data_IF_384889295971
#
_entry.id   IF_384889295971
#
_cell.length_a   1.000
_cell.length_b   1.000
_cell.length_c   1.000
_cell.angle_alpha   90.00
_cell.angle_beta   90.00
_cell.angle_gamma   90.00
#
_symmetry.space_group_name_H-M   'P 1'
#
loop_
_entity.id
_entity.type
_entity.pdbx_description
1 polymer ?
#
# COMPACT_ATOMS: atom_id res chain seq x y z
N UNK A 1 -0.27 55.01 -32.06
CA UNK A 1 -1.13 53.47 -31.79
C UNK A 1 -0.04 52.75 -31.15
N UNK A 2 -0.32 52.46 -29.74
CA UNK A 2 0.47 51.66 -28.37
C UNK A 2 -0.29 50.44 -28.90
N UNK A 3 0.06 49.21 -29.11
CA UNK A 3 0.07 47.44 -28.96
C UNK A 3 0.13 47.30 -27.63
N UNK A 4 -0.72 47.25 -26.83
CA UNK A 4 -0.38 46.37 -25.62
C UNK A 4 -0.63 44.84 -25.86
N UNK A 5 0.76 44.42 -25.35
CA UNK A 5 0.68 43.12 -25.30
C UNK A 5 0.34 42.48 -23.70
N UNK A 6 -1.06 41.56 -23.92
CA UNK A 6 -1.60 40.94 -23.22
C UNK A 6 -1.16 39.37 -22.88
N UNK A 7 -0.07 39.42 -21.93
CA UNK A 7 0.24 38.62 -21.62
C UNK A 7 -0.38 37.70 -20.56
N UNK A 8 -0.91 36.51 -21.40
CA UNK A 8 -1.76 35.28 -20.28
C UNK A 8 -1.00 34.62 -19.63
N UNK A 9 -0.92 34.93 -18.26
CA UNK A 9 -0.22 33.63 -17.58
C UNK A 9 -1.52 32.52 -17.32
N UNK A 10 -1.47 31.36 -17.94
CA UNK A 10 -2.01 30.68 -17.54
C UNK A 10 -1.32 29.57 -16.23
N UNK A 11 -1.91 29.85 -15.16
CA UNK A 11 -1.35 29.34 -13.96
C UNK A 11 -2.55 28.15 -13.93
N UNK A 12 -1.58 27.00 -14.25
CA UNK A 12 -2.18 25.42 -13.85
C UNK A 12 -2.06 25.14 -12.82
N UNK A 13 -3.55 25.62 -12.11
CA UNK A 13 -4.01 24.92 -11.09
C UNK A 13 -3.88 23.52 -10.79
N UNK A 14 -3.27 22.76 -10.94
CA UNK A 14 -3.14 21.37 -10.71
C UNK A 14 -4.01 20.93 -9.39
N UNK A 15 -5.15 20.74 -9.29
CA UNK A 15 -6.24 20.37 -8.29
C UNK A 15 -4.47 19.67 -7.39
N UNK A 16 -5.21 19.73 -5.80
CA UNK A 16 -4.30 19.29 -4.77
C UNK A 16 -4.58 17.69 -4.74
N UNK A 17 -4.06 16.71 -5.15
CA UNK A 17 -4.28 15.36 -5.11
C UNK A 17 -4.58 15.33 -3.58
N UNK A 18 -5.63 14.74 -3.21
CA UNK A 18 -5.50 14.40 -1.97
C UNK A 18 -4.88 13.29 -1.73
N UNK A 19 -3.51 13.45 -0.64
CA UNK A 19 -3.03 12.28 0.12
C UNK A 19 -3.59 11.95 0.96
N UNK A 20 -4.03 10.36 0.81
CA UNK A 20 -4.55 9.52 2.24
C UNK A 20 -3.49 9.49 2.87
N UNK A 21 -3.91 8.68 4.50
CA UNK A 21 -3.57 8.04 5.09
C UNK A 21 -3.59 6.48 4.51
N UNK A 22 -2.49 6.00 4.95
CA UNK A 22 -3.20 4.38 4.23
C UNK A 22 -4.06 3.68 5.44
N UNK A 23 -5.16 3.51 4.42
CA UNK A 23 -6.49 2.90 5.21
C UNK A 23 -5.81 1.88 5.51
N UNK A 24 -6.28 1.08 6.80
CA UNK A 24 -6.49 -0.19 7.06
C UNK A 24 -7.08 -1.02 6.25
N UNK A 25 -7.04 -1.78 5.25
CA UNK A 25 -8.42 -2.58 4.72
C UNK A 25 -9.01 -3.21 5.88
N UNK A 26 -10.65 -2.84 6.29
CA UNK A 26 -11.61 -3.58 7.17
C UNK A 26 -11.93 -4.69 6.42
N UNK A 27 -12.49 -5.22 7.72
CA UNK A 27 -13.33 -6.26 7.54
C UNK A 27 -14.11 -6.03 6.70
N UNK A 28 -14.48 -6.94 5.81
CA UNK A 28 -16.22 -6.61 5.12
C UNK A 28 -17.52 -6.89 6.14
N UNK A 29 -18.04 -5.86 5.70
CA UNK A 29 -19.40 -6.31 6.58
C UNK A 29 -20.17 -7.49 5.47
N UNK A 30 -19.67 -7.39 4.99
CA UNK A 30 -20.25 -9.34 4.38
C UNK A 30 -19.25 -10.55 4.51
N UNK A 31 -20.25 -11.93 4.10
CA UNK A 31 -20.15 -13.19 4.44
C UNK A 31 -18.63 -13.02 3.50
N UNK A 32 -17.63 -13.17 3.62
CA UNK A 32 -16.18 -13.61 3.25
C UNK A 32 -16.08 -12.80 1.77
N UNK A 33 -15.23 -13.39 0.88
CA UNK A 33 -14.90 -12.75 -0.19
C UNK A 33 -13.61 -12.25 -0.73
N UNK A 34 -13.36 -11.69 -2.04
CA UNK A 34 -12.33 -11.54 -2.69
C UNK A 34 -12.66 -10.23 -2.86
N UNK A 35 -12.22 -8.87 -2.47
CA UNK A 35 -11.90 -7.67 -3.07
C UNK A 35 -10.39 -6.90 -3.06
N UNK A 36 -10.48 -6.30 -4.15
CA UNK A 36 -9.29 -5.54 -4.47
C UNK A 36 -9.79 -3.94 -5.14
N UNK A 37 -9.06 -2.93 -4.78
CA UNK A 37 -9.50 -1.55 -5.12
C UNK A 37 -8.26 -0.91 -5.12
N UNK A 38 -7.67 0.13 -6.34
CA UNK A 38 -7.22 0.86 -6.88
C UNK A 38 -7.42 2.49 -7.25
N UNK A 39 -6.68 3.63 -6.72
CA UNK A 39 -7.16 5.19 -7.80
C UNK A 39 -6.88 4.88 -8.71
N UNK A 40 -7.79 5.81 -9.16
CA UNK A 40 -8.36 6.21 -10.90
C UNK A 40 -7.11 6.34 -11.27
N UNK A 41 -6.20 7.08 -11.11
CA UNK A 41 -4.90 7.62 -11.62
C UNK A 41 -3.81 6.59 -11.86
N UNK A 42 -4.40 5.19 -11.69
CA UNK A 42 -4.02 3.82 -11.99
C UNK A 42 -4.46 3.87 -13.55
N UNK A 43 -5.27 4.28 -14.00
CA UNK A 43 -6.15 4.22 -15.54
C UNK A 43 -5.38 4.31 -16.66
N UNK A 44 -4.56 5.53 -15.46
CA UNK A 44 -3.89 6.94 -16.97
C UNK A 44 -2.34 6.44 -16.92
N UNK A 45 -1.45 4.91 -16.24
CA UNK A 45 -0.69 5.40 -16.29
C UNK A 45 -0.35 3.40 -17.05
N UNK A 46 -0.15 3.12 -17.37
CA UNK A 46 -0.52 1.39 -18.06
C UNK A 46 0.70 0.71 -17.56
N UNK A 47 1.77 1.12 -17.64
CA UNK A 47 2.78 -0.37 -16.87
C UNK A 47 1.95 -0.29 -15.16
N UNK A 48 1.35 0.89 -14.74
CA UNK A 48 1.66 0.52 -13.25
C UNK A 48 -0.24 0.04 -13.01
N UNK A 49 -0.75 -0.14 -14.07
CA UNK A 49 -2.48 -0.58 -14.13
C UNK A 49 -1.51 -2.36 -14.91
N UNK A 50 -0.90 -2.74 -15.29
CA UNK A 50 -0.44 -4.04 -15.61
C UNK A 50 -0.05 -4.52 -14.12
N UNK A 51 0.85 -4.25 -13.60
CA UNK A 51 1.30 -4.21 -12.27
C UNK A 51 0.40 -4.64 -11.09
N UNK A 52 -0.87 -4.04 -11.46
CA UNK A 52 -1.52 -4.22 -10.00
C UNK A 52 -2.70 -5.17 -10.80
N UNK A 53 -2.69 -5.02 -11.79
CA UNK A 53 -3.63 -6.40 -12.46
C UNK A 53 -2.71 -7.82 -12.08
N UNK A 54 -1.44 -7.97 -12.59
CA UNK A 54 -0.81 -8.93 -11.92
C UNK A 54 -0.33 -9.27 -10.68
N UNK A 55 -0.54 -8.36 -9.79
CA UNK A 55 -0.52 -8.60 -8.07
C UNK A 55 -1.96 -9.11 -7.77
N UNK A 56 -3.21 -8.01 -8.35
CA UNK A 56 -4.33 -8.60 -8.00
C UNK A 56 -4.48 -9.90 -8.26
N UNK A 57 -4.37 -10.57 -9.32
CA UNK A 57 -4.23 -11.78 -9.95
C UNK A 57 -3.53 -13.00 -8.75
N UNK A 58 -2.54 -12.81 -8.83
CA UNK A 58 -1.40 -13.24 -7.69
C UNK A 58 -2.59 -13.36 -6.46
N UNK A 59 -2.82 -12.43 -5.91
CA UNK A 59 -3.82 -12.79 -4.36
C UNK A 59 -5.09 -13.08 -4.51
N UNK A 60 -5.64 -12.89 -5.81
CA UNK A 60 -7.24 -13.97 -5.86
C UNK A 60 -6.73 -15.11 -6.29
N UNK A 61 -5.37 -15.70 -6.36
CA UNK A 61 -5.04 -17.47 -7.06
C UNK A 61 -4.43 -17.70 -5.78
N UNK A 62 -3.92 -16.86 -4.85
CA UNK A 62 -3.68 -17.36 -2.99
C UNK A 62 -5.18 -17.84 -2.57
N UNK A 63 -6.08 -16.28 -2.55
CA UNK A 63 -6.99 -16.74 -2.11
C UNK A 63 -7.52 -17.88 -2.37
N UNK A 64 -8.29 -18.26 -3.76
CA UNK A 64 -8.81 -19.62 -4.43
C UNK A 64 -7.97 -20.66 -3.76
N UNK A 65 -6.76 -20.82 -3.76
CA UNK A 65 -5.85 -21.77 -3.09
C UNK A 65 -5.98 -22.39 -1.60
N UNK A 66 -6.15 -20.95 -0.81
CA UNK A 66 -6.06 -21.22 0.61
C UNK A 66 -8.10 -21.71 1.12
N UNK A 67 -8.45 -20.88 0.30
CA UNK A 67 -9.75 -21.83 0.12
C UNK A 67 -10.10 -23.03 -0.36
N UNK A 68 -9.45 -23.85 -1.32
CA UNK A 68 -9.57 -24.84 -1.48
C UNK A 68 -9.33 -25.84 -0.25
N UNK A 69 -7.98 -25.59 0.18
CA UNK A 69 -7.15 -26.39 1.19
C UNK A 69 -7.94 -26.34 2.36
N UNK A 70 -8.63 -25.19 2.77
CA UNK A 70 -9.04 -25.01 3.84
C UNK A 70 -10.86 -25.87 3.55
N UNK A 71 -10.93 -25.76 3.01
CA UNK A 71 -12.60 -26.86 2.30
C UNK A 71 -11.89 -28.54 2.39
N UNK A 72 -10.61 -28.80 2.03
CA UNK A 72 -10.14 -30.33 2.02
C UNK A 72 -9.83 -30.51 3.57
N UNK A 73 -9.75 -29.60 3.87
CA UNK A 73 -9.21 -29.96 5.87
C UNK A 73 -10.57 -29.88 6.75
N UNK A 74 -11.73 -29.12 6.38
CA UNK A 74 -12.64 -28.51 7.13
C UNK A 74 -14.08 -28.27 6.42
N UNK A 75 -13.99 -29.45 5.83
CA UNK A 75 -15.57 -29.04 4.54
C UNK A 75 -16.68 -28.81 5.62
N UNK A 76 -16.80 -29.26 6.84
CA UNK A 76 -18.49 -28.21 7.56
C UNK A 76 -17.79 -27.51 8.58
N UNK A 77 -16.95 -26.64 8.09
CA UNK A 77 -16.84 -25.33 8.82
C UNK A 77 -17.63 -24.44 8.15
N UNK A 78 -17.93 -23.57 9.46
CA UNK A 78 -18.83 -22.41 8.86
C UNK A 78 -18.07 -21.07 8.73
N UNK A 79 -16.93 -21.53 9.17
CA UNK A 79 -15.59 -20.19 8.44
C UNK A 79 -15.07 -20.12 7.00
N UNK A 80 -15.83 -21.34 6.28
CA UNK A 80 -15.67 -21.29 4.86
C UNK A 80 -16.39 -20.32 3.93
N UNK A 81 -17.34 -19.93 4.57
CA UNK A 81 -18.15 -18.80 3.97
C UNK A 81 -17.98 -17.09 4.56
N UNK A 82 -16.73 -17.60 5.54
CA UNK A 82 -16.66 -16.33 6.32
C UNK A 82 -14.94 -15.51 5.48
N UNK A 83 -14.29 -17.28 4.85
CA UNK A 83 -12.79 -16.54 4.33
C UNK A 83 -12.71 -15.56 2.95
N UNK A 84 -11.46 -14.55 3.44
CA UNK A 84 -11.98 -12.92 3.20
C UNK A 84 -10.28 -12.75 2.42
N UNK A 85 -10.49 -11.77 1.80
CA UNK A 85 -8.84 -11.18 1.75
C UNK A 85 -10.07 -9.34 0.92
N UNK A 86 -9.23 -8.83 1.26
CA UNK A 86 -9.49 -7.38 0.64
C UNK A 86 -7.85 -6.74 0.95
N UNK A 87 -7.80 -5.78 -0.14
CA UNK A 87 -7.29 -4.94 -0.39
C UNK A 87 -7.50 -3.83 -1.09
N UNK A 88 -6.41 -2.46 -0.83
CA UNK A 88 -6.70 -1.49 -1.27
C UNK A 88 -5.51 -0.31 -1.13
N UNK A 89 -5.30 0.03 -2.23
CA UNK A 89 -4.23 1.21 -2.31
C UNK A 89 -4.94 2.81 -2.71
N UNK A 90 -3.82 3.28 -1.95
CA UNK A 90 -4.22 4.87 -1.60
C UNK A 90 -3.46 5.70 -2.13
N UNK A 91 -3.58 6.55 -2.47
CA UNK A 91 -2.21 7.67 -2.58
C UNK A 91 -1.97 8.55 -1.41
N UNK A 92 -0.18 7.89 -1.27
CA UNK A 92 0.20 8.91 -0.25
C UNK A 92 0.87 9.68 -0.13
N UNK A 93 1.26 10.38 -1.56
CA UNK A 93 2.20 10.89 -2.20
C UNK A 93 2.38 10.98 -3.78
N UNK A 94 2.36 12.24 -4.37
CA UNK A 94 2.63 12.33 -5.48
C UNK A 94 3.47 13.85 -5.96
N UNK A 95 4.24 13.69 -6.47
CA UNK A 95 4.88 14.89 -7.66
C UNK A 95 4.56 14.72 -8.92
N UNK A 96 5.24 15.81 -9.91
CA UNK A 96 4.77 15.50 -11.38
C UNK A 96 6.04 14.53 -11.89
N UNK A 97 7.13 13.50 -10.98
CA UNK A 97 7.59 12.86 -11.35
C UNK A 97 6.95 11.16 -10.90
N UNK A 98 6.42 11.67 -10.08
CA UNK A 98 6.58 10.56 -8.37
C UNK A 98 5.30 10.27 -8.31
N UNK A 99 4.87 8.57 -8.24
CA UNK A 99 3.66 8.44 -7.89
C UNK A 99 4.10 7.48 -6.22
N UNK A 100 3.26 7.56 -5.00
CA UNK A 100 3.65 6.96 -4.36
C UNK A 100 2.45 6.40 -3.88
N UNK A 101 2.26 5.17 -4.03
CA UNK A 101 1.14 4.02 -3.10
C UNK A 101 1.40 3.68 -2.18
N UNK A 102 0.15 3.46 -1.20
CA UNK A 102 0.13 2.45 0.30
C UNK A 102 -0.79 1.30 -0.13
N UNK A 103 -1.07 0.56 0.76
CA UNK A 103 -1.61 -0.46 0.25
C UNK A 103 -1.86 -1.02 1.91
N UNK A 104 -3.78 -1.07 2.34
CA UNK A 104 -3.77 -1.63 3.42
C UNK A 104 -4.43 -3.25 2.98
N UNK A 105 -4.12 -3.90 3.99
CA UNK A 105 -4.23 -5.32 3.66
C UNK A 105 -5.19 -6.08 4.42
N UNK A 106 -6.26 -6.99 4.46
CA UNK A 106 -6.98 -7.94 5.44
C UNK A 106 -6.81 -9.09 4.93
N UNK A 107 -6.79 -10.43 5.86
CA UNK A 107 -7.28 -11.23 5.10
C UNK A 107 -8.35 -12.15 6.82
N UNK A 108 -8.75 -13.08 6.20
CA UNK A 108 -9.40 -14.23 7.22
C UNK A 108 -9.18 -15.46 6.82
N UNK A 109 -8.70 -16.64 7.22
CA UNK A 109 -7.72 -17.54 6.63
C UNK A 109 -8.66 -18.58 7.37
N UNK A 110 -10.26 -18.68 8.15
CA UNK A 110 -10.25 -19.38 8.74
C UNK A 110 -10.06 -19.65 10.38
N UNK A 111 -9.02 -19.03 10.74
CA UNK A 111 -8.28 -19.06 12.06
C UNK A 111 -9.38 -18.59 13.14
N UNK A 112 -8.73 -18.18 14.44
CA UNK A 112 -9.34 -17.33 15.43
C UNK A 112 -9.63 -15.73 15.38
N UNK A 113 -8.83 -15.32 14.28
CA UNK A 113 -8.97 -13.82 14.23
C UNK A 113 -8.40 -13.58 12.40
N UNK A 114 -8.80 -12.78 12.31
CA UNK A 114 -8.15 -12.35 10.63
C UNK A 114 -6.92 -11.57 11.11
N UNK A 115 -6.40 -11.56 9.62
CA UNK A 115 -4.86 -10.34 9.70
C UNK A 115 -4.84 -9.33 9.09
N UNK A 116 -4.32 -8.02 9.32
CA UNK A 116 -4.46 -6.66 8.65
C UNK A 116 -2.43 -6.65 8.31
N UNK A 117 -2.18 -6.32 6.92
CA UNK A 117 -0.77 -6.20 6.65
C UNK A 117 -0.79 -4.92 5.99
N UNK A 118 0.28 -4.55 5.16
CA UNK A 118 0.42 -3.11 4.33
C UNK A 118 1.18 -3.49 3.17
N UNK A 119 1.56 -2.48 2.52
CA UNK A 119 2.26 -2.86 1.14
C UNK A 119 2.76 -1.24 0.55
N UNK A 120 3.67 -1.06 0.65
CA UNK A 120 3.92 0.58 -0.66
C UNK A 120 4.81 0.02 -2.31
N UNK A 121 3.65 0.87 -2.66
CA UNK A 121 4.57 1.23 -4.22
C UNK A 121 4.94 2.54 -4.41
N UNK A 122 6.39 2.85 -4.78
CA UNK A 122 7.09 3.83 -5.93
C UNK A 122 6.95 4.01 -7.12
N UNK A 123 6.21 4.86 -7.85
CA UNK A 123 5.96 4.75 -9.65
C UNK A 123 6.75 5.83 -10.19
N UNK A 124 7.30 5.49 -11.14
CA UNK A 124 7.99 6.99 -11.78
C UNK A 124 7.17 6.86 -12.96
N UNK A 125 6.43 8.23 -12.88
CA UNK A 125 5.16 8.53 -13.79
C UNK A 125 5.55 8.58 -15.52
N UNK A 126 7.06 8.73 -15.45
CA UNK A 126 7.80 9.77 -16.51
C UNK A 126 8.17 8.62 -17.64
N UNK A 127 8.87 7.42 -16.89
CA UNK A 127 9.82 6.11 -17.40
C UNK A 127 8.30 5.12 -17.01
N UNK A 128 7.51 5.13 -16.93
CA UNK A 128 6.63 3.82 -16.30
C UNK A 128 6.99 2.67 -15.91
N UNK A 129 7.85 2.92 -14.68
CA UNK A 129 8.08 1.78 -14.32
C UNK A 129 7.97 2.03 -12.88
N UNK A 130 8.06 0.64 -11.88
CA UNK A 130 8.12 0.70 -10.13
C UNK A 130 9.80 1.46 -9.84
N UNK A 131 9.69 1.98 -9.14
CA UNK A 131 11.12 2.11 -8.46
C UNK A 131 10.85 1.24 -6.86
N UNK A 132 12.55 1.27 -6.35
CA UNK A 132 12.60 0.65 -5.07
C UNK A 132 12.84 1.73 -4.36
N UNK A 133 13.18 1.63 -2.95
CA UNK A 133 13.28 2.64 -1.61
C UNK A 133 14.77 3.14 -2.13
N UNK A 134 15.53 2.62 -2.50
CA UNK A 134 16.87 2.60 -2.58
C UNK A 134 17.48 3.51 -4.13
N UNK A 135 16.17 3.25 -5.23
CA UNK A 135 16.80 4.19 -6.29
C UNK A 135 16.71 5.89 -6.03
N UNK A 136 16.14 6.15 -5.07
CA UNK A 136 16.15 7.14 -4.31
C UNK A 136 17.38 7.94 -4.10
N UNK A 137 18.49 7.35 -3.72
CA UNK A 137 19.53 7.55 -2.98
C UNK A 137 20.86 7.26 -4.23
N UNK A 138 20.96 8.18 -4.13
CA UNK A 138 22.75 7.95 -5.16
C UNK A 138 23.98 7.14 -4.20
N UNK A 139 23.84 7.00 -3.03
CA UNK A 139 24.53 6.04 -1.83
C UNK A 139 23.28 5.35 -1.18
N UNK A 140 23.14 4.23 -1.96
CA UNK A 140 22.05 3.28 -0.82
C UNK A 140 22.33 2.95 0.83
N UNK A 141 23.70 2.61 1.14
CA UNK A 141 24.42 2.62 2.29
C UNK A 141 24.28 3.68 3.53
N UNK A 142 24.66 4.59 2.99
CA UNK A 142 24.16 5.88 3.58
C UNK A 142 22.99 6.51 3.99
N UNK A 143 22.46 5.84 3.30
CA UNK A 143 20.73 6.47 3.26
C UNK A 143 19.94 5.30 4.00
N UNK A 144 20.06 3.84 4.37
CA UNK A 144 19.66 3.50 5.09
C UNK A 144 20.55 3.51 6.42
N UNK A 145 21.64 4.03 6.99
CA UNK A 145 22.18 4.53 8.06
C UNK A 145 21.79 5.50 8.76
N UNK A 146 21.07 6.60 7.39
CA UNK A 146 19.98 7.44 8.11
C UNK A 146 19.09 7.01 8.37
N UNK A 147 18.70 6.40 7.79
CA UNK A 147 17.62 5.56 7.88
C UNK A 147 17.00 5.34 9.17
N UNK A 148 17.59 3.93 10.05
CA UNK A 148 17.72 3.31 10.94
C UNK A 148 18.22 4.47 12.00
N UNK A 149 18.70 5.35 11.92
CA UNK A 149 19.58 6.19 12.93
C UNK A 149 18.45 7.16 13.57
N UNK A 150 17.27 7.13 12.74
CA UNK A 150 16.59 7.84 13.47
C UNK A 150 14.89 6.89 13.40
N UNK A 151 14.84 5.78 12.86
CA UNK A 151 13.74 4.50 12.87
C UNK A 151 14.00 4.16 14.03
N UNK A 152 14.87 3.11 14.69
CA UNK A 152 15.32 2.26 15.67
C UNK A 152 15.41 3.32 16.95
N UNK A 153 15.79 4.51 17.30
CA UNK A 153 15.16 5.14 18.43
C UNK A 153 13.88 4.87 19.01
N UNK A 154 13.38 6.05 17.43
CA UNK A 154 11.91 6.28 17.32
C UNK A 154 10.95 4.71 18.07
N UNK A 155 11.25 3.75 17.24
CA UNK A 155 10.89 2.30 17.64
C UNK A 155 11.19 2.19 19.17
N UNK A 156 11.90 2.39 19.61
CA UNK A 156 12.25 1.95 21.14
C UNK A 156 11.36 2.95 22.03
N UNK A 157 11.40 3.56 21.92
CA UNK A 157 10.74 5.20 22.54
C UNK A 157 9.29 4.39 22.67
N UNK A 158 8.57 4.16 21.39
CA UNK A 158 7.23 3.57 21.31
C UNK A 158 6.82 2.45 22.31
N UNK A 159 8.13 1.19 21.74
CA UNK A 159 8.20 0.03 22.98
C UNK A 159 8.05 0.66 24.60
N UNK A 160 8.97 1.00 25.12
CA UNK A 160 9.36 1.88 26.31
C UNK A 160 7.56 2.56 26.79
N UNK A 161 6.91 3.14 26.01
CA UNK A 161 5.63 3.63 26.09
C UNK A 161 4.65 2.74 26.26
N UNK A 162 4.54 1.48 25.46
CA UNK A 162 3.75 0.92 25.39
C UNK A 162 3.93 -0.55 26.08
N UNK A 163 5.28 -1.08 26.54
CA UNK A 163 5.61 -2.02 27.25
C UNK A 163 6.28 -2.08 28.61
N UNK A 164 6.57 -0.67 28.59
CA UNK A 164 7.33 -0.40 29.82
C UNK A 164 8.90 -0.42 29.05
N UNK A 165 10.16 -0.47 30.23
CA UNK A 165 11.76 -0.31 30.06
C UNK A 165 12.06 -1.91 30.41
N UNK A 166 11.20 -2.58 30.61
CA UNK A 166 11.92 -3.87 31.20
C UNK A 166 11.89 -4.77 29.79
N UNK A 167 11.90 -4.12 28.72
CA UNK A 167 11.31 -5.09 27.64
C UNK A 167 12.44 -5.24 26.17
N UNK A 168 13.23 -4.08 26.86
CA UNK A 168 14.85 -3.75 26.46
C UNK A 168 15.98 -4.49 25.89
N UNK A 169 15.78 -5.25 26.46
CA UNK A 169 16.61 -6.55 26.75
C UNK A 169 16.58 -7.68 25.56
N UNK A 170 15.75 -7.76 24.74
CA UNK A 170 15.68 -8.98 23.87
C UNK A 170 15.58 -8.97 22.54
N UNK A 171 16.67 -8.28 22.25
CA UNK A 171 17.00 -8.39 20.55
C UNK A 171 18.34 -8.93 20.41
#
# INVERSE_FOLDING_TARGET
MKVTRIALAIALLLPPVAIAEIAVAQEAESDGGFSYDYPQIVEQLPGLLDHLAADRAAAQDEFETNRREFAEIAPDSAALDHLQYSAGWSIVGETPVLLSLGQGIYTYSGGAHGNSDFDALLWNKRQDRQLSLLDLFTNRYAALALIDAQFCPALRAEQETRFGSEVGGLW
#
